data_IF_279339977320
#
_entry.id   IF_279339977320
#
_cell.length_a   1.000
_cell.length_b   1.000
_cell.length_c   1.000
_cell.angle_alpha   90.00
_cell.angle_beta   90.00
_cell.angle_gamma   90.00
#
_symmetry.space_group_name_H-M   'P 1'
#
loop_
_entity.id
_entity.type
_entity.pdbx_description
1 polymer ?
#
# COMPACT_ATOMS: atom_id res chain seq x y z
N UNK A 1 -20.92 -17.09 38.46
CA UNK A 1 -21.84 -15.99 37.43
C UNK A 1 -21.36 -14.88 37.14
N UNK A 2 -20.45 -15.01 36.16
CA UNK A 2 -20.32 -13.37 35.55
C UNK A 2 -20.54 -13.44 34.12
N UNK A 3 -21.30 -12.54 34.41
CA UNK A 3 -22.05 -11.67 33.29
C UNK A 3 -21.38 -11.68 32.24
N UNK A 4 -21.41 -12.08 30.80
CA UNK A 4 -20.26 -11.45 29.71
C UNK A 4 -20.94 -10.16 29.33
N UNK A 5 -20.31 -8.68 29.44
CA UNK A 5 -20.52 -7.82 28.56
C UNK A 5 -20.68 -7.43 27.40
N UNK A 6 -21.61 -7.95 26.44
CA UNK A 6 -21.84 -7.44 25.15
C UNK A 6 -21.56 -6.47 24.68
N UNK A 7 -20.45 -5.79 24.30
CA UNK A 7 -19.99 -4.67 24.00
C UNK A 7 -20.39 -4.57 22.31
N UNK A 8 -21.51 -4.44 22.27
CA UNK A 8 -22.54 -3.81 20.74
C UNK A 8 -22.01 -2.79 20.50
N UNK A 9 -21.52 -2.44 19.19
CA UNK A 9 -21.10 -1.02 19.01
C UNK A 9 -22.03 -0.17 19.31
N UNK A 10 -22.51 1.01 20.28
CA UNK A 10 -23.44 1.70 20.38
C UNK A 10 -23.79 2.28 19.25
N UNK A 11 -25.71 1.75 19.15
CA UNK A 11 -26.46 2.68 18.09
C UNK A 11 -25.81 4.06 17.70
N UNK A 12 -25.31 4.96 18.46
CA UNK A 12 -25.07 6.27 18.80
C UNK A 12 -23.52 6.29 17.69
N UNK A 13 -22.74 5.82 17.47
CA UNK A 13 -21.65 5.26 16.56
C UNK A 13 -22.47 4.91 14.84
N UNK A 14 -23.41 4.14 15.40
CA UNK A 14 -24.09 3.60 13.97
C UNK A 14 -24.71 4.91 12.76
N UNK A 15 -25.79 5.76 14.01
CA UNK A 15 -26.26 6.99 13.89
C UNK A 15 -25.32 7.92 13.21
N UNK A 16 -23.98 8.32 14.09
CA UNK A 16 -23.03 8.88 13.80
C UNK A 16 -22.61 9.10 12.37
N UNK A 17 -22.16 7.75 11.85
CA UNK A 17 -21.80 7.04 10.85
C UNK A 17 -22.87 7.36 9.71
N UNK A 18 -24.50 7.10 9.70
CA UNK A 18 -25.69 7.37 8.98
C UNK A 18 -25.73 8.90 8.77
N UNK A 19 -25.69 9.53 9.41
CA UNK A 19 -25.27 11.31 9.50
C UNK A 19 -24.20 11.69 8.84
N UNK A 20 -23.37 11.38 8.57
CA UNK A 20 -22.07 11.85 7.92
C UNK A 20 -21.84 11.37 6.95
N UNK A 21 -22.70 9.84 6.29
CA UNK A 21 -22.49 9.40 4.95
C UNK A 21 -23.88 9.99 4.33
N UNK A 22 -25.47 10.43 5.01
CA UNK A 22 -25.64 11.44 4.65
C UNK A 22 -25.39 13.32 4.28
N UNK A 23 -24.61 13.57 4.62
CA UNK A 23 -24.12 15.02 4.82
C UNK A 23 -22.98 14.85 3.66
N UNK A 24 -21.86 13.91 3.49
CA UNK A 24 -21.63 13.50 2.49
C UNK A 24 -22.29 13.37 1.18
N UNK A 25 -23.22 12.61 0.72
CA UNK A 25 -24.63 12.27 -0.17
C UNK A 25 -25.12 14.35 -0.58
N UNK A 26 -25.18 14.74 0.25
CA UNK A 26 -25.90 15.68 0.11
C UNK A 26 -24.90 16.60 -0.57
N UNK A 27 -23.53 16.32 0.07
CA UNK A 27 -22.31 17.70 -0.87
C UNK A 27 -22.17 17.15 -2.03
N UNK A 28 -21.92 15.88 -2.18
CA UNK A 28 -21.90 15.58 -3.62
C UNK A 28 -23.04 15.80 -4.40
N UNK A 29 -24.31 15.47 -4.13
CA UNK A 29 -25.65 16.83 -4.81
C UNK A 29 -25.03 17.76 -5.25
N UNK A 30 -24.61 18.59 -4.36
CA UNK A 30 -24.33 20.08 -3.99
C UNK A 30 -23.72 20.78 -5.13
N UNK A 31 -22.43 19.95 -5.07
CA UNK A 31 -21.08 20.05 -5.71
C UNK A 31 -21.67 19.34 -7.60
N UNK A 32 -22.67 19.02 -7.92
CA UNK A 32 -22.84 18.21 -9.21
C UNK A 32 -24.26 19.49 -9.62
N UNK A 33 -25.03 19.68 -9.10
CA UNK A 33 -26.18 20.63 -9.07
C UNK A 33 -25.13 22.41 -9.27
N UNK A 34 -24.19 22.98 -8.62
CA UNK A 34 -23.27 23.42 -9.02
C UNK A 34 -22.48 23.49 -10.54
N UNK A 35 -22.32 22.22 -10.56
CA UNK A 35 -21.96 22.21 -12.22
C UNK A 35 -22.32 22.24 -13.07
N UNK A 36 -23.67 21.76 -12.66
CA UNK A 36 -24.84 21.65 -14.03
C UNK A 36 -25.00 22.70 -14.09
N UNK A 37 -25.66 24.17 -13.15
CA UNK A 37 -26.00 25.80 -13.29
C UNK A 37 -24.60 26.79 -13.68
N UNK A 38 -23.58 25.97 -13.78
CA UNK A 38 -22.62 26.41 -14.62
C UNK A 38 -22.51 26.66 -16.10
N UNK A 39 -23.09 25.83 -16.90
CA UNK A 39 -23.44 26.01 -18.02
C UNK A 39 -22.51 25.75 -19.02
N UNK A 40 -21.16 25.21 -18.06
CA UNK A 40 -19.75 25.10 -19.22
C UNK A 40 -20.07 23.59 -20.10
N UNK A 41 -21.23 22.96 -19.71
CA UNK A 41 -21.29 21.51 -20.08
C UNK A 41 -20.31 20.39 -19.61
N UNK A 42 -20.98 18.88 -19.41
CA UNK A 42 -20.25 18.19 -19.08
C UNK A 42 -19.67 17.61 -20.23
N UNK A 43 -17.79 17.18 -19.87
CA UNK A 43 -17.46 16.89 -21.28
C UNK A 43 -17.68 15.77 -22.06
N UNK A 44 -18.29 15.51 -23.16
CA UNK A 44 -18.63 14.22 -23.69
C UNK A 44 -17.39 13.13 -23.86
N UNK A 45 -16.79 13.42 -23.14
CA UNK A 45 -16.09 11.68 -22.09
C UNK A 45 -16.44 11.14 -21.28
N UNK A 46 -17.96 11.39 -20.77
CA UNK A 46 -18.36 10.99 -19.70
C UNK A 46 -19.30 10.63 -19.41
N UNK A 47 -20.07 9.95 -20.10
CA UNK A 47 -21.35 8.69 -19.91
C UNK A 47 -20.35 7.35 -19.34
N UNK A 48 -20.83 7.76 -18.36
CA UNK A 48 -20.24 6.40 -17.38
C UNK A 48 -20.93 5.07 -17.87
N UNK A 49 -22.21 4.83 -18.82
CA UNK A 49 -22.55 3.75 -19.56
C UNK A 49 -21.71 3.20 -20.19
N UNK A 50 -20.84 3.78 -21.31
CA UNK A 50 -19.88 3.90 -22.22
C UNK A 50 -18.91 3.55 -22.25
N UNK A 51 -17.93 2.82 -21.45
CA UNK A 51 -16.93 2.00 -21.64
C UNK A 51 -17.02 1.81 -23.90
N UNK A 52 -16.39 2.55 -24.02
CA UNK A 52 -16.47 2.21 -25.82
C UNK A 52 -15.95 0.67 -26.13
N UNK A 53 -16.34 -0.23 -26.50
CA UNK A 53 -15.72 -1.33 -26.59
C UNK A 53 -14.52 -1.99 -27.30
N UNK A 54 -14.04 -0.60 -27.71
CA UNK A 54 -12.70 -0.52 -28.40
C UNK A 54 -11.68 -0.37 -27.13
N UNK A 55 -11.91 0.68 -26.06
CA UNK A 55 -11.85 0.75 -24.79
C UNK A 55 -11.38 -0.47 -23.57
N UNK A 56 -13.02 -1.37 -23.82
CA UNK A 56 -12.66 -2.16 -23.00
C UNK A 56 -11.85 -3.38 -23.30
N UNK A 57 -11.61 -3.42 -24.97
CA UNK A 57 -10.01 -4.49 -25.68
C UNK A 57 -9.22 -3.70 -24.83
N UNK A 58 -9.41 -2.70 -25.57
CA UNK A 58 -7.52 -2.08 -25.10
C UNK A 58 -7.60 -2.24 -23.48
N UNK A 59 -7.55 -2.21 -22.80
CA UNK A 59 -7.87 -2.31 -21.58
C UNK A 59 -7.85 -3.87 -20.68
N UNK A 60 -8.09 -4.80 -21.32
CA UNK A 60 -8.01 -6.31 -21.42
C UNK A 60 -6.27 -6.84 -21.73
N UNK A 61 -6.43 -5.92 -22.70
CA UNK A 61 -4.92 -6.18 -23.67
C UNK A 61 -3.78 -5.30 -22.97
N UNK A 62 -3.89 -4.54 -22.08
CA UNK A 62 -3.17 -3.90 -20.90
C UNK A 62 -2.05 -4.86 -20.83
N UNK A 63 -0.65 -3.76 -21.05
CA UNK A 63 0.53 -4.45 -20.28
C UNK A 63 0.35 -3.95 -18.79
N UNK A 64 1.26 -4.54 -18.72
CA UNK A 64 1.93 -3.93 -16.86
C UNK A 64 2.30 -2.69 -16.58
N UNK A 65 3.23 -2.06 -17.27
CA UNK A 65 3.54 -0.50 -17.52
C UNK A 65 2.81 0.04 -17.45
N UNK A 66 1.71 0.29 -18.71
CA UNK A 66 0.32 1.19 -18.81
C UNK A 66 -0.23 1.24 -17.57
N UNK A 67 -0.59 -0.68 -16.95
CA UNK A 67 -1.45 -0.17 -15.68
C UNK A 67 -1.02 0.11 -14.61
N UNK A 68 0.51 0.22 -14.42
CA UNK A 68 1.16 0.88 -13.10
C UNK A 68 0.65 2.57 -13.06
N UNK A 69 1.47 3.35 -14.27
CA UNK A 69 0.63 4.47 -14.97
C UNK A 69 -0.53 4.67 -14.77
N UNK A 70 -1.41 3.77 -15.22
CA UNK A 70 -2.75 4.17 -14.72
C UNK A 70 -3.41 4.08 -13.49
N UNK A 71 -2.41 3.41 -12.46
CA UNK A 71 -2.80 3.49 -10.76
C UNK A 71 -2.38 4.53 -10.40
N UNK A 72 -1.17 4.85 -10.71
CA UNK A 72 -0.79 6.53 -10.29
C UNK A 72 -1.65 7.47 -10.67
N UNK A 73 -2.08 7.56 -11.95
CA UNK A 73 -2.94 8.65 -12.54
C UNK A 73 -4.13 8.61 -11.92
N UNK A 74 -4.72 7.63 -11.73
CA UNK A 74 -5.80 7.51 -10.34
C UNK A 74 -5.73 8.02 -9.17
N UNK A 75 -5.08 7.60 -8.71
CA UNK A 75 -4.79 8.02 -7.59
C UNK A 75 -4.08 9.86 -7.50
N UNK A 76 -3.96 10.01 -8.53
CA UNK A 76 -3.59 11.76 -8.64
C UNK A 76 -4.86 12.62 -8.97
N UNK A 77 -5.95 11.63 -9.92
CA UNK A 77 -7.24 12.30 -9.93
C UNK A 77 -7.90 12.34 -8.59
N UNK A 78 -7.66 11.02 -7.76
CA UNK A 78 -7.96 11.79 -6.90
C UNK A 78 -7.71 12.43 -6.16
N UNK A 79 -6.58 13.07 -6.38
CA UNK A 79 -6.26 13.40 -5.29
C UNK A 79 -6.77 15.05 -5.49
N UNK A 80 -6.88 15.27 -6.87
CA UNK A 80 -7.80 16.85 -7.62
C UNK A 80 -8.62 16.59 -7.37
N UNK A 81 -9.66 15.44 -7.10
CA UNK A 81 -11.19 15.66 -6.86
C UNK A 81 -11.05 16.49 -5.40
N UNK A 82 -10.21 15.79 -4.16
CA UNK A 82 -10.29 16.06 -2.82
C UNK A 82 -9.88 17.28 -2.87
N UNK A 83 -9.23 17.97 -3.64
CA UNK A 83 -8.62 19.34 -3.64
C UNK A 83 -9.63 20.43 -3.83
N UNK A 84 -10.87 20.19 -5.14
CA UNK A 84 -11.42 20.96 -5.80
C UNK A 84 -12.79 20.89 -5.03
N UNK A 85 -13.09 19.34 -4.29
CA UNK A 85 -14.27 18.96 -3.29
C UNK A 85 -13.93 20.57 -2.12
N UNK A 86 -12.74 20.16 -1.40
CA UNK A 86 -12.54 21.09 -0.55
C UNK A 86 -12.72 22.74 -0.91
N UNK A 87 -12.15 23.02 -2.01
CA UNK A 87 -11.92 24.42 -1.94
C UNK A 87 -13.85 24.71 -2.19
N UNK A 88 -14.59 24.09 -2.70
CA UNK A 88 -16.21 24.32 -3.01
C UNK A 88 -16.51 23.94 -1.56
N UNK A 89 -16.01 23.48 -0.40
CA UNK A 89 -16.74 23.18 0.66
C UNK A 89 -15.95 24.62 1.63
N UNK A 90 -15.19 25.68 1.34
CA UNK A 90 -14.41 26.37 1.64
C UNK A 90 -15.09 28.00 1.09
N UNK A 91 -15.72 27.62 -0.11
CA UNK A 91 -16.46 29.04 -0.95
C UNK A 91 -17.75 28.94 -0.40
N UNK A 92 -18.36 27.97 0.13
CA UNK A 92 -19.93 27.67 0.28
C UNK A 92 -20.05 28.90 1.45
N UNK A 93 -19.34 28.93 2.73
CA UNK A 93 -20.33 29.93 4.01
C UNK A 93 -19.61 31.14 3.66
N UNK A 94 -19.04 31.86 2.22
CA UNK A 94 -19.18 33.12 2.24
C UNK A 94 -19.95 33.58 0.67
N UNK A 95 -20.65 32.76 0.60
CA UNK A 95 -21.49 32.90 -0.79
C UNK A 95 -20.79 33.68 -2.11
N UNK A 96 -19.24 32.88 -2.18
CA UNK A 96 -18.47 32.97 -3.28
C UNK A 96 -18.85 31.66 -4.64
N UNK A 97 -18.69 32.66 -5.66
CA UNK A 97 -18.83 31.86 -6.88
C UNK A 97 -18.09 30.81 -6.99
N UNK A 98 -18.72 29.24 -7.12
CA UNK A 98 -17.65 28.15 -6.75
C UNK A 98 -18.35 26.97 -8.16
N UNK A 99 -18.63 27.58 -9.12
CA UNK A 99 -19.12 26.42 -10.05
C UNK A 99 -18.73 26.74 -10.98
N UNK A 100 -17.11 26.84 -11.39
CA UNK A 100 -16.09 26.86 -12.40
C UNK A 100 -15.14 25.39 -11.08
N UNK A 101 -14.97 25.52 -9.81
CA UNK A 101 -14.39 24.57 -8.96
C UNK A 101 -15.57 23.39 -9.16
N UNK A 102 -16.84 23.49 -9.14
CA UNK A 102 -17.61 22.25 -8.90
C UNK A 102 -17.31 21.67 -10.33
N UNK A 103 -17.22 22.10 -11.42
CA UNK A 103 -17.60 21.54 -12.46
C UNK A 103 -15.46 20.51 -12.39
N UNK A 104 -14.57 21.65 -12.04
CA UNK A 104 -13.58 20.56 -11.90
C UNK A 104 -14.00 19.41 -11.48
N UNK A 105 -14.23 19.69 -10.08
CA UNK A 105 -14.57 18.68 -9.13
C UNK A 105 -15.15 17.20 -10.18
N UNK A 106 -16.45 17.56 -9.87
CA UNK A 106 -16.91 16.50 -11.43
C UNK A 106 -16.26 15.81 -12.38
N UNK A 107 -15.49 16.53 -13.45
CA UNK A 107 -14.64 16.23 -14.40
C UNK A 107 -13.26 15.07 -13.77
N UNK A 108 -12.67 15.72 -12.77
CA UNK A 108 -12.01 14.66 -11.96
C UNK A 108 -12.47 13.35 -11.18
N UNK A 109 -13.62 13.61 -11.04
CA UNK A 109 -14.59 12.23 -10.47
C UNK A 109 -15.02 11.24 -11.67
N UNK A 110 -15.24 11.94 -12.36
CA UNK A 110 -15.68 11.04 -14.13
C UNK A 110 -14.26 10.22 -14.35
N UNK A 111 -13.46 11.35 -14.76
CA UNK A 111 -11.86 10.26 -14.59
C UNK A 111 -11.08 9.25 -14.22
N UNK A 112 -11.45 9.72 -12.56
CA UNK A 112 -11.17 8.83 -11.70
C UNK A 112 -12.41 7.43 -11.55
N UNK A 113 -13.04 7.21 -12.31
CA UNK A 113 -14.15 6.14 -12.25
C UNK A 113 -14.05 5.39 -13.51
N UNK A 114 -14.09 5.79 -15.04
CA UNK A 114 -13.01 5.53 -15.93
C UNK A 114 -11.76 4.72 -15.76
N UNK A 115 -11.37 5.35 -15.00
CA UNK A 115 -9.89 4.85 -14.99
C UNK A 115 -9.82 3.63 -14.29
N UNK A 116 -10.55 3.71 -12.55
CA UNK A 116 -11.25 2.51 -12.06
C UNK A 116 -11.47 1.40 -12.87
N UNK A 117 -12.01 1.65 -13.46
CA UNK A 117 -13.20 0.50 -14.35
C UNK A 117 -12.43 -0.14 -15.66
N UNK A 118 -11.67 0.56 -16.01
CA UNK A 118 -10.35 0.45 -16.93
C UNK A 118 -9.50 -0.55 -16.35
N UNK A 119 -8.77 -0.20 -15.12
CA UNK A 119 -8.49 -1.19 -14.17
C UNK A 119 -8.77 -2.68 -14.04
N UNK A 120 -9.94 -2.25 -13.38
CA UNK A 120 -10.87 -3.33 -13.07
C UNK A 120 -11.06 -4.74 -14.47
N UNK A 121 -11.32 -4.18 -15.78
CA UNK A 121 -10.80 -4.57 -17.08
C UNK A 121 -9.62 -5.54 -17.12
N UNK A 122 -8.81 -4.97 -16.60
CA UNK A 122 -7.38 -5.12 -16.69
C UNK A 122 -6.70 -6.09 -15.63
N UNK A 123 -7.19 -6.21 -14.53
CA UNK A 123 -7.01 -7.19 -12.75
C UNK A 123 -7.97 -8.61 -13.43
N UNK A 124 -9.08 -8.49 -13.81
CA UNK A 124 -9.96 -9.50 -14.13
C UNK A 124 -9.58 -10.17 -15.19
N UNK A 125 -8.55 -10.13 -16.43
CA UNK A 125 -7.85 -10.83 -17.22
C UNK A 125 -6.98 -12.40 -16.49
N UNK A 126 -6.65 -12.23 -14.96
CA UNK A 126 -5.77 -13.21 -14.94
C UNK A 126 -6.36 -13.98 -13.13
N UNK A 127 -6.32 -14.80 -12.93
CA UNK A 127 -6.58 -15.35 -11.78
C UNK A 127 -5.96 -14.84 -10.20
N UNK A 128 -5.00 -14.32 -9.99
CA UNK A 128 -4.45 -13.23 -8.66
C UNK A 128 -5.19 -12.37 -8.95
N UNK A 129 -5.60 -11.30 -9.74
CA UNK A 129 -6.34 -10.33 -10.14
C UNK A 129 -7.44 -10.29 -9.77
N UNK A 130 -8.11 -11.35 -9.68
CA UNK A 130 -9.63 -11.57 -9.84
C UNK A 130 -10.20 -12.33 -8.65
N UNK A 131 -8.84 -13.09 -8.10
CA UNK A 131 -8.90 -13.04 -6.53
C UNK A 131 -8.67 -12.71 -5.77
N UNK A 132 -7.60 -11.15 -5.90
CA UNK A 132 -7.67 -10.10 -4.93
C UNK A 132 -9.18 -9.25 -4.96
N UNK A 133 -9.66 -9.06 -6.01
CA UNK A 133 -10.68 -8.82 -6.12
C UNK A 133 -12.40 -8.75 -5.38
N UNK A 134 -12.03 -10.58 -5.32
CA UNK A 134 -13.19 -11.03 -4.57
C UNK A 134 -12.73 -10.84 -2.72
N UNK A 135 -11.70 -10.31 -2.10
CA UNK A 135 -11.52 -9.79 -0.67
C UNK A 135 -11.97 -8.59 -0.85
N UNK A 136 -12.95 -8.74 0.47
CA UNK A 136 -13.61 -7.15 0.97
C UNK A 136 -12.16 -6.30 1.22
N UNK A 137 -12.58 -4.73 0.83
CA UNK A 137 -11.57 -3.97 1.37
C UNK A 137 -11.14 -3.60 -0.30
N UNK A 138 -10.54 -4.72 -1.30
CA UNK A 138 -9.94 -4.79 -2.13
C UNK A 138 -10.71 -4.52 -3.19
N UNK A 139 -10.58 -3.55 -4.12
CA UNK A 139 -10.87 -2.80 -5.46
C UNK A 139 -10.22 -3.13 -6.55
N UNK A 140 -10.24 -2.66 -7.70
CA UNK A 140 -10.37 -2.84 -8.93
C UNK A 140 -8.84 -2.13 -8.90
N UNK A 141 -8.59 -0.90 -8.72
CA UNK A 141 -7.30 -0.36 -8.73
C UNK A 141 -6.12 -0.71 -7.59
N UNK A 142 -6.38 -1.54 -6.30
CA UNK A 142 -5.82 -2.73 -5.74
C UNK A 142 -5.05 -3.67 -6.32
N UNK A 143 -6.42 -4.06 -6.84
CA UNK A 143 -5.79 -5.62 -7.53
C UNK A 143 -5.11 -5.66 -9.06
N UNK A 144 -5.83 -4.42 -9.57
CA UNK A 144 -4.48 -3.68 -10.61
C UNK A 144 -3.16 -3.37 -10.11
N UNK A 145 -2.90 -3.01 -9.44
CA UNK A 145 -1.85 -2.71 -9.24
C UNK A 145 -0.41 -3.29 -8.57
N UNK A 146 -1.68 -4.35 -8.15
CA UNK A 146 -0.80 -5.86 -7.53
C UNK A 146 -0.46 -6.82 -8.40
N UNK A 147 -1.16 -6.88 -9.22
CA UNK A 147 -1.02 -7.35 -10.96
C UNK A 147 -0.20 -6.65 -11.73
N UNK A 148 0.36 -5.84 -11.38
CA UNK A 148 0.90 -5.00 -12.22
C UNK A 148 2.80 -4.89 -11.75
N UNK A 149 2.34 -4.55 -11.16
CA UNK A 149 3.81 -4.72 -9.92
C UNK A 149 4.68 -6.04 -9.55
N UNK A 150 3.37 -6.74 -9.23
CA UNK A 150 3.82 -8.58 -8.69
C UNK A 150 4.57 -9.36 -9.76
N UNK A 151 5.53 -9.52 -10.56
CA UNK A 151 6.03 -10.67 -11.52
C UNK A 151 6.43 -12.05 -10.52
N UNK A 152 5.25 -12.99 -10.48
CA UNK A 152 5.84 -14.15 -9.99
C UNK A 152 6.61 -14.95 -10.39
N UNK A 153 7.24 -14.91 -11.60
CA UNK A 153 8.49 -15.43 -12.21
C UNK A 153 9.79 -14.95 -11.19
N UNK A 154 10.00 -13.79 -11.18
CA UNK A 154 10.77 -13.22 -9.98
C UNK A 154 10.94 -13.51 -8.31
N UNK A 155 9.78 -13.70 -8.11
CA UNK A 155 9.17 -14.09 -6.73
C UNK A 155 9.07 -15.27 -6.32
N UNK A 156 10.23 -16.26 -6.37
CA UNK A 156 9.66 -18.04 -6.20
C UNK A 156 9.62 -17.83 -4.64
N UNK A 157 9.77 -17.33 -3.67
CA UNK A 157 9.40 -17.08 -2.66
C UNK A 157 8.23 -15.81 -1.86
N UNK A 158 7.75 -15.93 -1.08
CA UNK A 158 7.07 -15.27 -0.51
C UNK A 158 8.09 -14.20 0.71
N UNK A 159 9.13 -14.52 0.90
CA UNK A 159 10.25 -14.03 1.54
C UNK A 159 10.69 -12.72 0.59
N UNK A 160 10.66 -13.28 -0.72
CA UNK A 160 11.39 -12.23 -1.57
C UNK A 160 10.21 -10.87 -2.01
N UNK A 161 8.93 -11.57 -2.41
CA UNK A 161 7.78 -10.74 -2.32
C UNK A 161 7.60 -9.47 -1.40
N UNK A 162 8.10 -9.82 0.20
CA UNK A 162 8.01 -9.16 1.40
C UNK A 162 9.33 -8.43 1.43
N UNK A 163 10.72 -9.14 0.98
CA UNK A 163 11.30 -7.65 0.28
C UNK A 163 11.34 -6.73 -0.45
N UNK A 164 10.81 -7.07 -1.53
CA UNK A 164 10.53 -6.50 -2.56
C UNK A 164 9.44 -5.00 -2.63
N UNK A 165 8.42 -5.88 -1.47
CA UNK A 165 7.57 -4.91 -1.27
C UNK A 165 8.12 -3.76 0.14
N UNK A 166 9.20 -3.82 0.59
CA UNK A 166 10.12 -3.09 1.51
C UNK A 166 9.08 -3.69 2.81
N UNK A 167 8.85 -4.88 3.67
CA UNK A 167 7.89 -5.55 4.77
C UNK A 167 8.71 -6.74 5.28
N UNK A 168 10.05 -6.49 4.36
CA UNK A 168 11.40 -7.05 5.10
C UNK A 168 11.65 -6.57 6.12
N UNK A 169 11.70 -6.97 7.49
CA UNK A 169 12.33 -5.80 9.02
C UNK A 169 14.02 -6.27 8.76
N UNK A 170 14.15 -6.56 8.17
CA UNK A 170 16.17 -6.88 8.34
C UNK A 170 16.41 -5.73 7.04
N UNK A 171 15.60 -5.38 5.74
CA UNK A 171 16.13 -4.23 5.05
C UNK A 171 15.97 -2.75 5.80
N UNK A 172 17.09 -2.09 5.28
CA UNK A 172 17.21 -0.72 6.23
C UNK A 172 17.44 0.41 5.37
N UNK A 173 17.01 1.36 4.95
CA UNK A 173 16.85 2.47 3.54
C UNK A 173 17.66 3.50 4.70
N UNK A 174 19.07 3.74 4.83
CA UNK A 174 20.01 4.69 5.04
C UNK A 174 19.52 5.81 4.73
N UNK A 175 18.98 6.23 3.41
CA UNK A 175 18.88 7.55 3.24
C UNK A 175 20.29 8.45 2.49
N UNK A 176 19.94 9.44 2.51
CA UNK A 176 21.57 10.60 1.46
C UNK A 176 22.72 10.67 2.93
N UNK A 177 21.87 10.89 4.13
CA UNK A 177 23.26 11.09 5.18
C UNK A 177 23.72 9.59 5.29
N UNK A 178 23.10 8.84 5.80
CA UNK A 178 23.65 6.95 6.42
C UNK A 178 24.36 6.65 5.08
N UNK A 179 24.12 6.61 3.92
CA UNK A 179 24.76 6.16 2.39
C UNK A 179 25.91 7.18 2.55
N UNK A 180 26.19 8.32 2.67
CA UNK A 180 27.73 9.36 2.77
C UNK A 180 28.29 8.77 4.20
N UNK A 181 27.60 8.02 5.36
CA UNK A 181 28.71 7.74 6.72
C UNK A 181 28.77 6.57 5.85
N UNK A 182 28.32 5.60 5.36
CA UNK A 182 28.87 3.87 5.15
C UNK A 182 29.73 4.01 4.27
N UNK A 183 29.62 4.62 3.46
CA UNK A 183 30.86 5.20 1.95
C UNK A 183 31.71 5.71 2.01
N UNK A 184 31.67 6.80 3.52
CA UNK A 184 32.89 6.89 3.90
C UNK A 184 33.90 6.30 4.85
N UNK A 185 32.91 5.97 5.75
CA UNK A 185 33.99 4.34 6.62
C UNK A 185 34.70 3.58 5.52
N UNK A 186 34.04 2.82 4.32
CA UNK A 186 34.59 1.85 3.83
C UNK A 186 35.72 2.46 2.79
N UNK A 187 35.32 3.72 2.45
CA UNK A 187 36.63 4.46 2.02
C UNK A 187 37.98 4.84 2.49
N UNK A 188 37.64 4.81 4.28
CA UNK A 188 38.96 4.89 4.91
C UNK A 188 39.89 3.42 5.23
N UNK A 189 38.97 2.43 4.56
CA UNK A 189 39.43 1.05 4.45
C UNK A 189 40.07 0.68 3.29
N UNK A 190 39.17 1.47 2.40
CA UNK A 190 40.18 1.10 0.78
C UNK A 190 40.50 2.74 0.40
N UNK A 191 41.75 3.16 0.43
CA UNK A 191 41.57 4.58 0.29
C UNK A 191 42.26 4.13 -1.24
N UNK A 192 41.82 5.30 -2.23
CA UNK A 192 42.08 5.68 -3.66
C UNK A 192 40.86 6.01 -4.41
N UNK A 193 41.16 6.18 -5.69
CA UNK A 193 39.78 6.78 -6.88
C UNK A 193 39.11 5.87 -7.14
N UNK A 194 39.54 4.91 -7.52
CA UNK A 194 38.74 3.00 -7.54
C UNK A 194 38.35 3.02 -6.42
N UNK A 195 36.90 2.01 -7.27
CA UNK A 195 36.21 1.61 -6.18
C UNK A 195 36.82 0.13 -6.45
N UNK A 196 37.17 -0.88 -5.64
CA UNK A 196 37.90 -2.10 -5.50
C UNK A 196 36.48 -3.28 -5.43
N UNK A 197 36.87 -3.84 -5.77
CA UNK A 197 35.60 -5.36 -5.58
C UNK A 197 35.27 -5.49 -4.18
N UNK A 198 35.91 -5.68 -3.17
CA UNK A 198 36.13 -6.15 -1.96
C UNK A 198 35.42 -5.00 -1.20
N UNK A 199 35.56 -3.27 -1.74
CA UNK A 199 34.90 -2.31 -0.95
C UNK A 199 33.23 -2.50 -1.21
N UNK A 200 33.19 -3.30 -2.64
CA UNK A 200 31.63 -3.11 -2.81
C UNK A 200 31.05 -4.62 -2.20
N UNK A 201 31.80 -5.76 -2.36
CA UNK A 201 31.31 -6.23 -1.04
C UNK A 201 30.91 -5.87 -0.11
N UNK A 202 31.56 -5.06 0.82
CA UNK A 202 31.43 -4.80 2.30
C UNK A 202 30.51 -3.64 2.25
N UNK A 203 30.45 -2.93 1.55
CA UNK A 203 29.13 -1.95 1.25
C UNK A 203 27.62 -2.66 0.78
N UNK A 204 27.69 -3.98 0.00
CA UNK A 204 27.09 -4.24 0.09
C UNK A 204 26.48 -5.26 1.82
N UNK A 205 27.23 -6.13 2.16
CA UNK A 205 26.77 -6.96 2.91
C UNK A 205 26.64 -5.97 4.35
N UNK A 206 27.24 -4.19 4.65
CA UNK A 206 26.91 -4.00 5.29
C UNK A 206 25.08 -2.85 5.23
N UNK A 207 25.21 -2.70 4.12
CA UNK A 207 23.61 -1.88 3.76
C UNK A 207 22.74 -3.29 3.35
N UNK A 208 22.77 -4.21 3.43
CA UNK A 208 21.81 -5.80 3.50
C UNK A 208 21.01 -5.91 2.11
N UNK A 209 22.31 -5.06 1.25
CA UNK A 209 22.06 -5.20 -0.14
C UNK A 209 22.83 -6.16 -0.77
N UNK A 210 22.58 -7.30 -1.87
CA UNK A 210 23.21 -7.53 -2.96
C UNK A 210 24.06 -6.55 -3.84
N UNK A 211 25.64 -7.14 -3.64
CA UNK A 211 26.75 -6.49 -4.37
C UNK A 211 26.51 -6.30 -5.58
N UNK A 212 26.32 -7.12 -6.66
CA UNK A 212 25.55 -7.11 -8.07
C UNK A 212 24.41 -6.10 -8.22
N UNK A 213 23.39 -6.47 -7.35
CA UNK A 213 22.41 -5.15 -7.93
C UNK A 213 22.88 -3.77 -7.45
N UNK A 214 23.55 -3.56 -6.63
CA UNK A 214 24.11 -2.59 -5.90
C UNK A 214 24.93 -1.80 -6.58
N UNK A 215 25.57 -2.54 -7.65
CA UNK A 215 26.80 -2.35 -9.07
C UNK A 215 25.86 -1.57 -10.01
N UNK A 216 24.51 -2.73 -10.15
CA UNK A 216 24.08 -2.41 -11.61
C UNK A 216 22.90 -1.09 -11.10
N UNK A 217 22.72 -0.92 -9.99
CA UNK A 217 22.28 0.28 -9.31
C UNK A 217 22.48 1.37 -9.74
N UNK A 218 24.37 1.57 -9.14
CA UNK A 218 24.88 2.48 -9.34
C UNK A 218 25.44 3.02 -10.97
N UNK A 219 25.57 1.94 -11.81
CA UNK A 219 25.58 2.08 -13.39
C UNK A 219 24.45 2.84 -13.84
N UNK A 220 23.43 2.19 -13.27
CA UNK A 220 21.84 2.95 -14.24
C UNK A 220 21.44 4.36 -13.12
N UNK A 221 22.10 4.82 -12.81
CA UNK A 221 21.95 6.05 -11.98
C UNK A 221 23.12 7.31 -12.17
N UNK A 222 24.37 6.83 -12.84
CA UNK A 222 25.30 7.27 -13.67
C UNK A 222 25.99 7.24 -14.71
N UNK A 223 25.60 5.92 -15.29
CA UNK A 223 26.48 4.99 -16.54
C UNK A 223 27.33 4.58 -16.02
N UNK A 224 28.30 5.07 -15.02
CA UNK A 224 29.75 4.24 -14.35
C UNK A 224 29.40 4.03 -13.07
N UNK A 225 30.67 2.90 -12.33
CA UNK A 225 30.11 2.55 -11.04
C UNK A 225 31.49 3.01 -10.30
N UNK A 226 31.06 4.09 -9.68
CA UNK A 226 31.93 5.47 -9.03
C UNK A 226 31.62 5.15 -7.71
N UNK A 227 32.77 5.45 -6.18
CA UNK A 227 31.88 5.82 -5.11
C UNK A 227 30.57 6.72 -4.95
N UNK A 228 30.77 7.72 -5.95
CA UNK A 228 29.70 8.25 -5.89
C UNK A 228 27.85 7.99 -6.39
N UNK A 229 28.74 7.42 -7.52
CA UNK A 229 27.34 6.46 -7.93
C UNK A 229 27.01 5.62 -7.34
N UNK A 230 27.37 4.33 -6.37
CA UNK A 230 27.63 3.93 -5.27
C UNK A 230 26.38 4.68 -4.01
N UNK A 231 27.14 5.92 -3.25
CA UNK A 231 26.51 6.54 -2.39
C UNK A 231 25.21 7.03 -2.72
N UNK A 232 25.07 7.54 -4.31
CA UNK A 232 23.48 7.50 -4.65
C UNK A 232 22.68 6.51 -5.01
N UNK A 233 23.36 5.39 -5.12
CA UNK A 233 22.74 4.07 -5.08
C UNK A 233 22.16 3.80 -4.23
N UNK A 234 23.02 3.79 -2.92
CA UNK A 234 22.65 3.74 -1.62
C UNK A 234 21.84 4.00 -0.91
N UNK A 235 21.80 5.55 -1.49
CA UNK A 235 20.76 6.36 -0.99
C UNK A 235 19.16 6.01 -1.50
N UNK A 236 19.22 5.51 -2.11
CA UNK A 236 17.66 4.91 -2.55
C UNK A 236 17.34 4.27 -1.91
N UNK A 237 16.03 3.48 -1.50
CA UNK A 237 14.92 2.77 -0.76
C UNK A 237 15.74 1.04 -1.74
N UNK A 238 15.48 0.29 -1.00
CA UNK A 238 16.11 -1.15 -1.26
C UNK A 238 14.88 -1.60 -1.52
N UNK A 239 14.03 -0.97 -1.68
CA UNK A 239 12.64 -2.11 -2.31
C UNK A 239 11.59 -1.15 -3.56
N UNK A 240 11.01 -2.04 -3.37
CA UNK A 240 10.13 -0.85 -4.96
C UNK A 240 9.07 -0.16 -4.18
N UNK A 241 9.59 1.35 -4.41
CA UNK A 241 8.25 2.27 -3.79
C UNK A 241 7.09 2.51 -4.04
N UNK A 242 6.85 2.41 -5.35
CA UNK A 242 5.22 2.05 -5.94
C UNK A 242 4.23 0.68 -5.52
N UNK A 243 5.10 -0.42 -4.85
CA UNK A 243 3.98 -1.37 -4.35
C UNK A 243 4.50 -1.14 -2.97
N UNK A 244 5.56 -0.46 -2.68
CA UNK A 244 5.30 -0.30 -1.25
C UNK A 244 4.21 0.62 -1.16
N UNK A 245 4.43 1.87 -1.25
CA UNK A 245 2.98 2.86 -1.11
C UNK A 245 1.77 1.95 -0.79
N UNK A 246 1.44 1.24 -2.52
CA UNK A 246 -0.16 0.51 -2.69
C UNK A 246 -0.03 -0.61 -1.66
N UNK A 247 0.80 -1.13 -0.89
CA UNK A 247 0.85 -2.14 0.25
C UNK A 247 0.21 -1.77 1.54
N UNK A 248 1.88 -0.64 1.88
CA UNK A 248 1.70 0.00 3.38
C UNK A 248 0.51 0.72 3.41
N UNK A 249 0.07 1.56 2.59
CA UNK A 249 -0.97 2.80 2.62
C UNK A 249 -2.00 2.14 2.22
N UNK A 250 -2.34 2.15 0.66
CA UNK A 250 -3.84 2.22 0.45
C UNK A 250 -4.41 1.05 0.37
N UNK A 251 -3.92 -0.71 0.24
CA UNK A 251 -4.33 -1.74 0.84
C UNK A 251 -4.00 -1.57 2.45
N UNK A 252 -2.98 -1.43 2.78
CA UNK A 252 -3.70 -1.44 4.66
C UNK A 252 -4.41 -0.78 5.28
N UNK A 253 -4.70 0.50 4.75
CA UNK A 253 -5.81 1.55 5.60
C UNK A 253 -6.75 1.00 4.48
N UNK A 254 -7.26 0.07 3.92
CA UNK A 254 -7.99 -0.46 3.09
C UNK A 254 -9.11 -1.87 3.83
N UNK A 255 -7.88 -2.51 4.99
CA UNK A 255 -8.44 -3.27 5.34
C UNK A 255 -8.58 -2.43 6.64
N UNK A 256 -7.59 -1.89 7.16
CA UNK A 256 -8.34 -0.90 8.76
C UNK A 256 -9.96 -0.49 8.47
N UNK A 257 -10.01 0.58 7.36
CA UNK A 257 -11.88 0.67 7.10
C UNK A 257 -13.00 -0.41 6.94
N UNK A 258 -12.90 -1.61 6.64
CA UNK A 258 -13.47 -2.54 6.78
C UNK A 258 -13.52 -3.48 7.68
N UNK A 259 -12.76 -3.24 8.97
CA UNK A 259 -12.52 -4.09 9.42
C UNK A 259 -13.71 -4.36 10.96
N UNK A 260 -14.86 -3.87 10.36
CA UNK A 260 -16.04 -3.78 10.94
C UNK A 260 -17.18 -4.61 10.09
N UNK A 261 -16.76 -5.61 8.93
CA UNK A 261 -17.24 -5.99 7.54
C UNK A 261 -17.32 -7.58 8.20
N UNK A 262 -18.70 -8.14 8.56
CA UNK A 262 -18.07 -9.25 8.91
C UNK A 262 -17.53 -10.19 7.80
N UNK A 263 -18.00 -9.93 6.64
CA UNK A 263 -17.10 -10.54 5.60
C UNK A 263 -15.62 -10.57 4.99
N UNK A 264 -15.30 -9.79 6.01
CA UNK A 264 -14.01 -9.06 6.36
C UNK A 264 -12.99 -10.62 6.67
N UNK A 265 -11.64 -10.77 6.19
CA UNK A 265 -11.02 -11.59 6.90
C UNK A 265 -9.42 -10.97 7.39
N UNK A 266 -9.31 -9.83 6.39
CA UNK A 266 -7.54 -9.37 6.55
C UNK A 266 -8.14 -7.78 8.09
N UNK A 267 -9.04 -7.03 7.83
CA UNK A 267 -8.71 -6.07 8.90
C UNK A 267 -9.43 -7.04 10.25
N UNK A 268 -10.15 -7.76 10.52
CA UNK A 268 -10.61 -8.77 11.33
C UNK A 268 -8.88 -8.96 12.24
N UNK A 269 -7.91 -9.77 11.31
CA UNK A 269 -6.68 -10.00 11.37
C UNK A 269 -5.99 -8.51 12.15
N UNK A 270 -6.08 -7.96 11.58
CA UNK A 270 -5.72 -6.31 11.77
C UNK A 270 -6.18 -6.03 13.04
N UNK A 271 -6.98 -5.87 13.20
CA UNK A 271 -8.25 -5.67 14.62
C UNK A 271 -7.52 -6.40 15.76
N UNK A 272 -7.13 -7.95 15.40
CA UNK A 272 -6.53 -9.03 16.86
C UNK A 272 -5.56 -8.69 16.95
N UNK A 273 -4.81 -8.71 15.61
CA UNK A 273 -3.12 -8.02 15.97
C UNK A 273 -2.89 -7.13 16.52
N UNK A 274 -4.29 -5.77 16.15
CA UNK A 274 -3.77 -4.44 17.26
C UNK A 274 -3.88 -5.14 18.92
N UNK A 275 -5.12 -5.38 18.98
CA UNK A 275 -4.84 -5.84 20.53
C UNK A 275 -3.89 -6.65 21.41
N UNK A 276 -3.31 -7.42 20.45
CA UNK A 276 -2.30 -8.26 20.67
C UNK A 276 -0.77 -7.46 21.18
N UNK A 277 -0.49 -6.59 20.22
CA UNK A 277 0.26 -5.55 20.23
C UNK A 277 0.17 -4.29 21.04
N UNK A 278 -0.92 -4.30 21.67
CA UNK A 278 -1.70 -3.56 22.98
C UNK A 278 -1.75 -3.83 24.23
N UNK A 279 -1.75 -5.49 24.04
CA UNK A 279 -1.52 -6.21 25.37
C UNK A 279 0.37 -6.09 25.50
N UNK A 280 0.85 -6.43 24.64
CA UNK A 280 2.60 -6.56 24.49
C UNK A 280 3.15 -5.27 25.15
N UNK A 281 2.73 -4.18 24.46
CA UNK A 281 3.24 -2.44 24.75
C UNK A 281 2.58 -2.26 26.23
N UNK A 282 1.69 -2.44 26.60
CA UNK A 282 0.91 -2.74 28.13
C UNK A 282 2.40 -3.37 29.17
N UNK A 283 2.59 -4.85 28.46
CA UNK A 283 3.27 -5.45 29.53
C UNK A 283 5.05 -5.36 29.46
N UNK A 284 5.12 -3.74 28.51
CA UNK A 284 6.51 -3.39 28.66
C UNK A 284 7.89 -4.25 27.35
N UNK A 285 6.88 -4.93 26.61
CA UNK A 285 8.10 -5.95 25.97
C UNK A 285 8.16 -5.15 24.58
N UNK A 286 8.41 -3.92 24.61
CA UNK A 286 9.15 -2.78 23.35
C UNK A 286 9.70 -1.69 24.69
N UNK A 287 10.01 -1.71 25.57
CA UNK A 287 10.86 -0.71 26.16
C UNK A 287 12.39 -0.64 25.43
N UNK A 288 13.18 -1.81 25.34
CA UNK A 288 14.47 -1.20 24.74
C UNK A 288 14.00 -0.65 23.56
N UNK A 289 12.96 -1.02 22.19
CA UNK A 289 12.66 -0.30 21.63
C UNK A 289 12.32 1.36 21.15
N UNK A 290 11.28 1.29 22.52
CA UNK A 290 11.02 2.70 22.64
C UNK A 290 12.28 3.38 23.00
N UNK A 291 13.23 2.96 24.05
CA UNK A 291 14.81 3.75 24.28
C UNK A 291 15.45 4.13 23.38
N UNK A 292 15.60 2.73 22.24
CA UNK A 292 16.53 3.26 21.15
C UNK A 292 15.70 3.83 20.01
N UNK A 293 14.89 4.58 20.36
CA UNK A 293 14.32 5.43 19.35
C UNK A 293 14.45 6.79 19.78
N UNK A 294 14.46 7.18 20.98
CA UNK A 294 14.72 8.66 22.08
C UNK A 294 16.18 8.80 21.79
N UNK A 295 17.08 7.93 22.13
CA UNK A 295 18.58 7.79 21.54
C UNK A 295 19.21 8.24 19.94
N UNK A 296 18.16 7.65 18.87
CA UNK A 296 18.23 7.41 17.65
C UNK A 296 17.74 8.71 17.21
N UNK A 297 16.86 9.54 17.57
CA UNK A 297 15.88 10.67 16.75
C UNK A 297 15.50 11.64 17.36
N UNK A 298 15.95 12.68 17.14
CA UNK A 298 15.37 14.06 18.27
C UNK A 298 13.67 14.26 17.88
N UNK A 299 13.26 13.34 18.63
CA UNK A 299 11.88 13.97 19.21
C UNK A 299 11.55 14.67 20.14
N UNK A 300 10.50 15.48 19.33
CA UNK A 300 9.95 17.31 20.10
C UNK A 300 9.28 16.43 21.67
N UNK A 301 9.68 17.36 22.89
CA UNK A 301 9.41 16.70 24.31
C UNK A 301 7.72 16.61 24.25
N UNK A 302 7.16 17.88 23.91
CA UNK A 302 5.62 18.29 24.07
C UNK A 302 4.63 17.02 23.04
N UNK A 303 5.31 16.20 22.57
CA UNK A 303 4.74 15.40 21.03
C UNK A 303 4.24 13.80 22.27
N UNK A 304 3.18 13.40 21.89
CA UNK A 304 2.51 12.23 22.57
C UNK A 304 3.77 10.75 22.28
N UNK A 305 3.93 10.94 21.18
CA UNK A 305 5.43 10.37 21.05
C UNK A 305 5.75 9.85 21.42
N UNK A 306 6.92 11.47 22.15
CA UNK A 306 7.95 11.52 23.04
C UNK A 306 7.54 11.19 24.58
N UNK A 307 5.87 11.09 24.72
CA UNK A 307 5.79 10.56 26.57
C UNK A 307 5.59 9.65 26.21
N UNK A 308 5.32 8.49 25.45
CA UNK A 308 4.86 7.35 25.25
C UNK A 308 6.73 6.70 25.04
N UNK A 309 7.53 7.07 24.60
CA UNK A 309 8.73 6.30 24.44
C UNK A 309 9.28 6.65 25.92
N UNK A 310 9.01 8.18 26.12
CA UNK A 310 9.76 7.77 27.82
C UNK A 310 9.12 6.98 28.76
N UNK A 311 7.96 6.74 28.60
CA UNK A 311 7.28 5.44 29.81
C UNK A 311 7.95 4.11 28.82
N UNK A 312 8.67 3.85 28.23
CA UNK A 312 8.85 2.40 27.98
C UNK A 312 7.50 1.93 26.67
N UNK A 313 7.27 2.72 26.53
CA UNK A 313 6.06 2.45 25.40
C UNK A 313 5.92 2.86 24.21
N UNK A 314 5.34 2.23 22.98
CA UNK A 314 5.49 2.61 21.87
C UNK A 314 3.83 3.13 21.42
N UNK A 315 4.10 4.50 20.60
CA UNK A 315 2.98 5.58 20.52
C UNK A 315 1.65 5.28 19.48
N UNK A 316 0.10 4.51 19.88
CA UNK A 316 -0.64 3.92 19.49
C UNK A 316 -0.17 3.99 17.75
N UNK A 317 0.37 5.15 17.33
CA UNK A 317 0.68 5.61 15.65
C UNK A 317 1.56 4.00 14.83
N UNK A 318 2.70 3.66 16.26
CA UNK A 318 3.36 3.01 15.99
C UNK A 318 2.88 1.48 16.20
N UNK A 319 2.08 0.94 16.91
CA UNK A 319 1.20 -0.20 16.98
C UNK A 319 0.20 -0.52 16.34
N UNK A 320 -0.44 1.04 15.61
CA UNK A 320 -1.19 0.64 14.29
C UNK A 320 -0.42 0.21 13.18
N UNK A 321 0.70 0.77 13.21
CA UNK A 321 1.29 0.69 11.52
C UNK A 321 1.99 -0.31 11.88
N UNK A 322 2.73 -1.15 12.92
CA UNK A 322 2.78 -2.55 13.30
C UNK A 322 2.01 -4.02 12.98
N UNK A 323 0.42 -3.55 13.58
CA UNK A 323 -0.58 -4.35 13.18
C UNK A 323 -0.94 -4.31 11.87
N UNK A 324 -1.06 -3.36 11.20
CA UNK A 324 -1.42 -3.50 9.46
C UNK A 324 -0.46 -4.04 8.48
N UNK A 325 0.90 -3.34 8.88
CA UNK A 325 1.88 -4.32 8.27
C UNK A 325 1.80 -5.71 8.35
N UNK A 326 1.38 -6.29 9.66
CA UNK A 326 1.12 -7.96 9.57
C UNK A 326 0.38 -8.27 9.29
N UNK A 327 -0.70 -7.57 8.82
CA UNK A 327 -2.27 -8.04 7.66
C UNK A 327 -1.99 -7.91 6.85
N UNK A 328 -1.23 -6.96 5.78
CA UNK A 328 -0.58 -6.84 4.95
C UNK A 328 -0.08 -7.97 4.12
N UNK A 329 1.30 -8.62 5.20
CA UNK A 329 2.01 -9.57 4.99
C UNK A 329 1.73 -10.54 4.89
N UNK A 330 0.18 -10.87 5.16
CA UNK A 330 -0.30 -12.33 5.41
C UNK A 330 -1.03 -11.66 4.27
N UNK A 331 -1.82 -11.20 3.73
CA UNK A 331 -2.36 -11.36 2.77
C UNK A 331 -1.61 -11.63 1.11
N UNK A 332 -0.54 -10.92 1.35
CA UNK A 332 0.67 -10.74 0.33
C UNK A 332 1.27 -12.56 0.47
N UNK A 333 1.22 -13.20 1.36
CA UNK A 333 1.79 -14.61 1.30
C UNK A 333 0.52 -15.63 0.76
N UNK A 334 -0.67 -15.24 1.22
CA UNK A 334 -2.01 -15.74 0.18
C UNK A 334 -1.69 -15.65 -1.24
N UNK A 335 -1.36 -13.61 -1.64
CA UNK A 335 -1.94 -13.43 -3.16
C UNK A 335 -0.33 -14.11 -3.72
N UNK A 336 1.03 -14.41 -3.21
CA UNK A 336 1.95 -15.07 -3.84
C UNK A 336 1.59 -16.42 -3.89
N UNK A 337 0.86 -17.09 -2.70
CA UNK A 337 0.44 -18.94 -3.33
C UNK A 337 -0.37 -18.83 -4.23
N UNK A 338 -1.52 -17.95 -4.79
CA UNK A 338 -2.65 -18.16 -5.58
C UNK A 338 -1.61 -17.38 -6.83
N UNK A 339 -1.10 -16.65 -7.31
CA UNK A 339 -0.15 -16.52 -8.30
C UNK A 339 0.53 -17.36 -8.43
N UNK A 340 1.28 -17.83 -7.49
CA UNK A 340 2.29 -18.94 -7.92
C UNK A 340 2.04 -20.39 -8.10
N UNK A 341 0.44 -20.42 -8.06
CA UNK A 341 -0.23 -21.92 -8.29
C UNK A 341 -1.02 -21.87 -9.36
N UNK A 342 -1.23 -20.41 -10.03
CA UNK A 342 -1.68 -19.90 -10.85
C UNK A 342 -0.83 -20.56 -12.19
N UNK A 343 0.44 -19.68 -11.70
CA UNK A 343 1.66 -20.03 -12.80
C UNK A 343 2.26 -21.31 -12.75
N UNK A 344 2.34 -21.90 -11.87
CA UNK A 344 3.36 -23.10 -12.04
C UNK A 344 2.56 -24.25 -12.09
N UNK A 345 1.53 -24.21 -11.44
CA UNK A 345 0.10 -25.28 -11.46
C UNK A 345 0.62 -26.62 -10.42
N UNK A 346 1.42 -26.68 -9.18
CA UNK A 346 2.43 -26.42 -8.03
C UNK A 346 1.39 -25.97 -6.89
N UNK A 347 1.48 -26.27 -5.80
CA UNK A 347 1.35 -25.42 -4.61
C UNK A 347 2.73 -24.77 -3.87
N UNK A 348 2.51 -23.31 -3.52
CA UNK A 348 2.99 -22.62 -3.48
C UNK A 348 4.67 -23.02 -2.79
N UNK A 349 5.78 -22.74 -2.58
CA UNK A 349 6.52 -23.00 -1.54
C UNK A 349 6.59 -22.58 0.12
N UNK A 350 6.23 -23.36 1.16
CA UNK A 350 5.67 -23.04 2.72
C UNK A 350 6.70 -21.87 2.67
N UNK A 351 6.09 -20.67 3.41
CA UNK A 351 6.80 -19.48 4.54
C UNK A 351 7.96 -20.12 4.97
N UNK A 352 9.67 -19.10 4.95
CA UNK A 352 10.10 -19.78 6.00
C UNK A 352 9.82 -19.57 7.70
N UNK A 353 8.71 -19.16 7.64
CA UNK A 353 8.16 -19.03 9.13
C UNK A 353 7.54 -20.22 9.63
N UNK A 354 7.03 -20.77 8.80
CA UNK A 354 6.54 -22.11 8.95
C UNK A 354 7.49 -23.03 9.06
N UNK A 355 8.14 -23.27 8.40
CA UNK A 355 9.69 -24.44 8.16
C UNK A 355 10.32 -24.31 9.39
N UNK A 356 10.81 -23.22 10.06
CA UNK A 356 12.24 -22.91 10.65
C UNK A 356 11.47 -22.08 11.47
N UNK A 357 10.94 -21.68 12.28
CA UNK A 357 10.30 -20.90 12.84
C UNK A 357 9.30 -21.39 13.74
N UNK A 358 8.80 -22.40 13.70
CA UNK A 358 7.98 -23.82 14.20
C UNK A 358 6.43 -22.83 14.11
N UNK A 359 5.75 -21.46 13.54
CA UNK A 359 4.34 -21.52 13.25
C UNK A 359 3.83 -22.95 12.85
N UNK A 360 2.91 -23.15 13.66
CA UNK A 360 2.10 -24.45 13.68
C UNK A 360 0.54 -24.01 12.28
N UNK A 361 0.16 -22.42 12.67
CA UNK A 361 -1.15 -22.39 12.60
C UNK A 361 -1.02 -21.50 10.37
N UNK A 362 -0.82 -22.50 9.82
CA UNK A 362 -1.04 -21.53 8.39
C UNK A 362 -2.96 -21.47 8.27
N UNK A 363 -3.05 -20.13 7.85
CA UNK A 363 -4.14 -19.18 7.61
C UNK A 363 -4.95 -20.07 6.34
N UNK A 364 -6.27 -20.36 6.37
CA UNK A 364 -6.68 -20.96 4.96
C UNK A 364 -7.00 -19.32 4.00
N UNK A 365 -6.66 -19.84 2.63
CA UNK A 365 -6.27 -18.61 1.94
C UNK A 365 -8.09 -18.20 1.51
N UNK A 366 -8.43 -17.02 2.10
CA UNK A 366 -9.66 -16.91 1.97
C UNK A 366 -10.27 -16.66 0.28
N UNK A 367 -11.51 -17.39 -0.30
CA UNK A 367 -12.16 -17.42 -1.55
C UNK A 367 -11.17 -18.25 -2.48
N UNK A 368 -10.44 -19.50 -1.75
CA UNK A 368 -9.58 -19.92 -2.70
C UNK A 368 -9.78 -21.29 -2.61
N UNK A 369 -9.58 -22.25 -3.34
CA UNK A 369 -10.08 -22.27 -4.48
C UNK A 369 -10.70 -20.98 -4.95
N UNK A 370 -10.87 -20.59 -6.06
CA UNK A 370 -11.89 -19.52 -6.43
C UNK A 370 -13.47 -20.77 -7.30
N UNK A 371 -14.90 -20.67 -6.71
CA UNK A 371 -15.64 -20.90 -7.19
C UNK A 371 -15.42 -20.63 -8.71
N UNK A 372 -15.97 -22.15 -9.31
CA UNK A 372 -15.84 -22.25 -11.17
C UNK A 372 -16.96 -21.32 -11.71
N UNK A 373 -18.10 -20.97 -10.84
CA UNK A 373 -18.74 -20.12 -11.60
C UNK A 373 -18.10 -18.88 -11.72
N UNK A 374 -17.52 -17.89 -10.68
CA UNK A 374 -16.66 -16.58 -10.66
C UNK A 374 -15.53 -16.68 -11.65
N UNK A 375 -15.56 -17.89 -12.58
CA UNK A 375 -14.08 -18.50 -13.13
C UNK A 375 -14.95 -18.30 -14.91
N UNK A 376 -15.96 -18.38 -15.16
CA UNK A 376 -17.14 -18.96 -16.46
C UNK A 376 -17.46 -17.07 -16.91
N UNK A 377 -18.17 -15.66 -15.93
CA UNK A 377 -18.97 -14.94 -16.05
C UNK A 377 -17.93 -13.99 -16.17
N UNK A 378 -16.54 -14.13 -16.20
CA UNK A 378 -15.75 -12.95 -16.29
C UNK A 378 -14.44 -13.15 -17.79
N UNK A 379 -15.01 -14.23 -18.24
CA UNK A 379 -14.54 -14.29 -19.72
C UNK A 379 -15.84 -14.26 -20.82
N UNK A 380 -16.76 -13.58 -20.84
CA UNK A 380 -17.44 -13.07 -21.70
C UNK A 380 -17.46 -11.57 -21.62
#
# INVERSE_FOLDING_TARGET
>A
MTTANNDQPSDDAANKRKAEAAKKRDFKRLVRQAAEESGLGLPSVVRRAELRADLAKAARTMGAHEARFLVDYYYMQQGDRKRAHNQVRALLPGNEPHNTVAWLALNAEMVENIIRDVLGLYANTQVPGRWADSIVGIGPVISAGLLAHIDITKCRTVSQLWRFAGLDPTQTWLGTEGAKVLVKEVREVFPGRELPSDAMVMLGKRSSRNPENLRRLASDVAGEVTWTSVEKALAKRPWNEELHTLVSYKLGESFVKVSNNDKDVYGHLYAERKLQEEARNQAGQYSEQAGSKLERFNIGRDTDAFKAYSAGRLPPAHIHRRSTRWAVKVFLSHYHAVAYEDHYKVPAPRPYVFDHLGHQHQMAIPNWPMPKEVEAAKTL
#
